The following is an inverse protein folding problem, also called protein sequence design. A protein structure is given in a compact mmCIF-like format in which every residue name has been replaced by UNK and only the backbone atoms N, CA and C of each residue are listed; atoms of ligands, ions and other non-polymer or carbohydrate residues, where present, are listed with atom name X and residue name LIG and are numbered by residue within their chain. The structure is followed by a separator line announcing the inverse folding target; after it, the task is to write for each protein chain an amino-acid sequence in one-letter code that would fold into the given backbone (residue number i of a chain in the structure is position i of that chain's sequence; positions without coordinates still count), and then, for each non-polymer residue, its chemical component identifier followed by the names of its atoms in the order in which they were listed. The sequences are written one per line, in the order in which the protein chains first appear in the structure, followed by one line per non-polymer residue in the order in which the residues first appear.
data_IF_260668137148
#
_entry.id   IF_260668137148
#
_cell.length_a   1.000
_cell.length_b   1.000
_cell.length_c   1.000
_cell.angle_alpha   90.00
_cell.angle_beta   90.00
_cell.angle_gamma   90.00
#
_symmetry.space_group_name_H-M   'P 1'
#
loop_
_entity.id
_entity.type
_entity.pdbx_description
1 polymer ?
#
# COMPACT_ATOMS: atom_id res chain seq x y z
N UNK A 1 16.31 6.91 -5.10
CA UNK A 1 15.67 7.44 -3.58
C UNK A 1 14.47 8.02 -4.07
N UNK A 2 13.95 8.30 -3.31
CA UNK A 2 12.65 8.60 -3.40
C UNK A 2 12.46 9.84 -2.49
N UNK A 3 11.68 11.38 -2.83
CA UNK A 3 11.29 12.16 -2.11
C UNK A 3 9.96 12.30 -2.24
N UNK A 4 9.50 12.15 -0.67
CA UNK A 4 7.86 12.44 -0.33
C UNK A 4 7.87 13.74 0.69
N UNK A 5 6.42 14.18 0.46
CA UNK A 5 5.93 14.77 1.21
C UNK A 5 4.87 13.95 2.03
N UNK A 6 5.46 13.90 3.29
CA UNK A 6 4.89 12.91 4.08
C UNK A 6 3.45 13.89 4.91
N UNK A 7 2.29 13.31 4.47
CA UNK A 7 1.18 14.02 4.80
C UNK A 7 0.04 12.75 5.64
N UNK A 8 0.38 11.55 5.39
CA UNK A 8 -0.16 10.76 5.89
C UNK A 8 0.88 10.11 6.26
N UNK A 9 0.78 9.53 8.01
CA UNK A 9 2.05 8.63 8.64
C UNK A 9 3.16 8.89 8.03
N UNK A 10 4.17 9.63 8.98
CA UNK A 10 5.52 10.13 9.08
C UNK A 10 6.52 9.19 9.12
N UNK A 11 5.84 8.09 10.22
CA UNK A 11 7.09 7.41 10.70
C UNK A 11 7.08 5.91 9.88
N UNK A 12 5.90 5.28 9.36
CA UNK A 12 6.12 4.01 8.88
C UNK A 12 5.92 4.12 7.72
N UNK A 13 5.67 4.89 7.00
CA UNK A 13 5.33 5.15 5.32
C UNK A 13 6.20 5.15 4.51
N UNK A 14 7.79 4.95 5.09
CA UNK A 14 9.22 4.80 4.15
C UNK A 14 8.96 4.27 2.96
N UNK A 15 8.84 4.83 1.77
CA UNK A 15 8.98 4.34 1.20
C UNK A 15 10.74 3.77 0.32
N UNK A 16 10.58 2.24 -0.37
CA UNK A 16 9.49 1.63 -0.92
C UNK A 16 8.87 0.58 0.39
N UNK A 17 7.61 0.43 0.03
CA UNK A 17 6.79 -0.82 0.49
C UNK A 17 7.17 -1.92 0.24
N UNK A 18 7.24 -3.13 1.14
CA UNK A 18 7.32 -4.45 0.60
C UNK A 18 6.29 -5.03 1.48
N UNK A 19 6.10 -6.49 0.53
CA UNK A 19 4.70 -7.13 1.28
C UNK A 19 5.69 -7.77 2.27
N UNK A 20 4.66 -8.74 3.30
CA UNK A 20 5.42 -9.28 4.51
C UNK A 20 6.28 -10.37 4.09
N UNK A 21 6.07 -10.87 2.77
CA UNK A 21 6.87 -11.65 2.45
C UNK A 21 8.27 -11.36 1.15
N UNK A 22 8.21 -10.09 1.08
CA UNK A 22 9.35 -9.62 0.40
C UNK A 22 9.38 -9.53 -1.42
N UNK A 23 8.04 -10.42 -1.61
CA UNK A 23 8.17 -11.12 -2.92
C UNK A 23 7.59 -9.42 -3.83
N UNK A 24 7.12 -8.37 -3.42
CA UNK A 24 6.04 -7.64 -3.53
C UNK A 24 7.15 -6.08 -3.27
N UNK A 25 7.01 -5.18 -3.87
CA UNK A 25 8.00 -4.20 -3.50
C UNK A 25 7.20 -2.55 -4.33
N UNK A 26 7.00 -2.05 -3.83
CA UNK A 26 5.87 -0.49 -4.07
C UNK A 26 6.82 0.77 -3.76
N UNK A 27 6.45 1.72 -4.88
CA UNK A 27 6.72 2.68 -4.64
C UNK A 27 5.80 4.04 -5.62
N UNK A 28 5.18 4.99 -4.85
CA UNK A 28 3.88 5.20 -5.23
C UNK A 28 4.27 6.75 -4.52
N UNK A 29 4.11 7.67 -5.64
CA UNK A 29 3.96 9.17 -5.49
C UNK A 29 2.33 9.40 -5.67
N UNK A 30 1.64 10.06 -4.81
CA UNK A 30 0.42 10.49 -4.59
C UNK A 30 -0.23 9.78 -3.16
N UNK A 31 -1.79 10.45 -3.06
CA UNK A 31 -2.42 9.47 -1.91
C UNK A 31 -3.37 8.73 -2.35
N UNK A 32 -3.80 7.74 -1.50
CA UNK A 32 -5.09 6.00 -2.03
C UNK A 32 -6.55 7.21 -0.58
N UNK A 33 -7.41 7.99 -0.82
CA UNK A 33 -7.95 8.60 0.28
C UNK A 33 -9.26 7.61 0.76
N UNK A 34 -9.71 6.59 -0.35
CA UNK A 34 -9.94 5.34 -0.04
C UNK A 34 -9.66 4.32 0.79
N UNK A 35 -8.04 4.23 0.66
CA UNK A 35 -7.69 3.82 1.19
C UNK A 35 -8.11 2.45 2.61
N UNK A 36 -8.71 3.68 3.44
CA UNK A 36 -9.30 2.95 4.67
C UNK A 36 -10.57 1.49 4.30
N UNK A 37 -11.29 2.13 3.24
CA UNK A 37 -12.39 1.31 3.03
C UNK A 37 -11.81 -0.20 2.10
N UNK A 38 -10.67 0.14 1.33
CA UNK A 38 -10.03 -0.65 0.75
C UNK A 38 -9.49 -2.05 1.51
N UNK A 39 -9.03 -1.04 3.00
CA UNK A 39 -8.41 -2.01 3.65
C UNK A 39 -8.90 -2.96 4.44
N UNK A 40 -10.44 -2.63 4.24
CA UNK A 40 -11.77 -3.52 5.42
C UNK A 40 -11.75 -4.48 4.01
N UNK A 41 -11.65 -4.38 3.06
CA UNK A 41 -12.64 -5.47 1.79
C UNK A 41 -11.40 -6.39 2.21
N UNK A 42 -9.51 -6.28 2.08
CA UNK A 42 -9.04 -7.73 2.14
C UNK A 42 -7.87 -7.44 3.08
N UNK A 43 -8.37 -6.75 4.59
CA UNK A 43 -7.95 -7.53 5.88
C UNK A 43 -7.80 -8.78 5.48
N UNK A 44 -8.72 -9.45 5.86
CA UNK A 44 -8.72 -10.96 5.89
C UNK A 44 -7.73 -11.73 4.61
N UNK A 45 -6.98 -11.02 3.59
CA UNK A 45 -6.38 -11.62 2.44
C UNK A 45 -4.80 -10.87 2.48
N UNK A 46 -4.51 -9.86 3.46
CA UNK A 46 -3.41 -9.13 3.10
C UNK A 46 -3.07 -8.91 4.31
N UNK A 47 -1.86 -9.11 5.11
CA UNK A 47 -0.96 -8.95 6.30
C UNK A 47 -0.18 -7.45 6.22
N UNK A 48 -0.97 -6.22 6.30
CA UNK A 48 -0.59 -4.99 6.19
C UNK A 48 0.64 -4.74 7.30
N UNK A 49 1.38 -4.05 6.73
CA UNK A 49 2.89 -3.83 7.80
C UNK A 49 3.38 -2.47 8.26
N UNK A 50 2.62 -1.51 7.55
CA UNK A 50 2.41 -0.03 7.80
C UNK A 50 1.08 0.28 7.68
N UNK A 51 0.59 1.76 8.31
CA UNK A 51 -0.08 2.69 8.14
C UNK A 51 -0.55 3.33 6.81
N UNK A 52 0.38 3.14 5.95
CA UNK A 52 0.06 3.71 4.93
C UNK A 52 -0.73 3.67 4.07
N UNK A 53 -1.18 4.87 3.44
CA UNK A 53 -2.40 4.58 2.28
C UNK A 53 -2.22 3.99 1.31
N UNK A 54 -1.09 4.22 0.87
CA UNK A 54 -0.54 3.35 -0.45
C UNK A 54 -0.49 1.85 -0.40
N UNK A 55 -0.32 1.06 0.65
CA UNK A 55 0.31 -0.01 0.98
C UNK A 55 -1.44 -1.20 0.66
N UNK A 56 -2.26 -0.69 0.32
CA UNK A 56 -3.54 -1.13 -0.13
C UNK A 56 -3.18 -1.17 -1.65
N UNK A 57 -2.24 -0.72 -2.13
CA UNK A 57 -1.94 -0.90 -4.17
C UNK A 57 -1.55 -2.34 -3.77
N UNK A 58 -0.15 -2.58 -2.93
CA UNK A 58 0.14 -4.28 -2.56
C UNK A 58 -1.18 -5.11 -2.29
N UNK A 59 -1.53 -4.79 -1.33
CA UNK A 59 -3.20 -6.12 -1.41
C UNK A 59 -3.78 -6.14 -2.70
N UNK A 60 -3.90 -4.78 -3.01
CA UNK A 60 -5.41 -5.35 -4.33
C UNK A 60 -4.28 -6.55 -5.60
N UNK A 61 -3.07 -5.74 -5.86
CA UNK A 61 -2.34 -6.09 -6.94
C UNK A 61 -2.17 -8.05 -6.30
N UNK A 62 -1.94 -8.06 -5.33
CA UNK A 62 -1.84 -9.76 -4.92
C UNK A 62 -2.96 -10.37 -5.23
N UNK A 63 -4.44 -9.93 -4.80
CA UNK A 63 -5.69 -10.43 -5.51
C UNK A 63 -6.06 -10.21 -6.72
N UNK A 64 -6.09 -9.31 -7.42
CA UNK A 64 -6.62 -9.32 -8.67
C UNK A 64 -5.08 -8.84 -9.77
N UNK A 65 -3.85 -8.86 -9.66
CA UNK A 65 -3.32 -8.51 -10.66
C UNK A 65 -2.91 -7.29 -11.16
N UNK A 66 -2.39 -7.18 -12.36
CA UNK A 66 -2.30 -5.59 -12.75
C UNK A 66 -3.96 -4.52 -13.02
N UNK A 67 -4.95 -6.13 -12.95
CA UNK A 67 -6.51 -5.57 -13.68
C UNK A 67 -7.39 -4.84 -12.07
N UNK A 68 -6.26 -4.37 -10.98
CA UNK A 68 -6.35 -3.60 -9.88
C UNK A 68 -7.82 -2.39 -10.07
N UNK A 69 -7.33 -1.68 -11.06
CA UNK A 69 -7.13 -0.51 -11.25
C UNK A 69 -8.80 0.30 -11.77
N UNK A 70 -9.61 -1.01 -12.72
CA UNK A 70 -10.23 -1.00 -12.95
C UNK A 70 -12.05 -0.08 -12.00
#
# INVERSE_FOLDING_TARGET
AHERLAIVDPKSGRQPLFSKDGKLVLAVNGEIYNHRDIRKQVEDKYEFTTQSDCEVILALYREKGAGFLE
#
